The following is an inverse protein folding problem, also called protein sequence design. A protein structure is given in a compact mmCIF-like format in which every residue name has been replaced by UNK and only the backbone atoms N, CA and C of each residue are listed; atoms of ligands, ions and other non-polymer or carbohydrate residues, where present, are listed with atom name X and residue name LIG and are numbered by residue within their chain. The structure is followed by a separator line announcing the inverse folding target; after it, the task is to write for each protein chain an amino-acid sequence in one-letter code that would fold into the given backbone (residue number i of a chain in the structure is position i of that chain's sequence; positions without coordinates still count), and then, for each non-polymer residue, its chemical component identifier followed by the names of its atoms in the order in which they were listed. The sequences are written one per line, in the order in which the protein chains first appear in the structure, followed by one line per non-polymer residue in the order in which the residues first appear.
data_IF_361180711222
#
_entry.id   IF_361180711222
#
_cell.length_a   1.000
_cell.length_b   1.000
_cell.length_c   1.000
_cell.angle_alpha   90.00
_cell.angle_beta   90.00
_cell.angle_gamma   90.00
#
_symmetry.space_group_name_H-M   'P 1'
#
loop_
_entity.id
_entity.type
_entity.pdbx_description
1 polymer ?
#
# COMPACT_ATOMS: atom_id res chain seq x y z
N UNK A 1 2.13 -23.38 -13.81
CA UNK A 1 3.66 -23.68 -12.35
C UNK A 1 3.62 -22.34 -12.73
N UNK A 2 3.58 -21.61 -11.63
CA UNK A 2 4.01 -20.37 -11.65
C UNK A 2 5.32 -20.05 -11.32
N UNK A 3 5.76 -18.78 -12.91
CA UNK A 3 7.34 -18.79 -12.74
C UNK A 3 7.59 -18.26 -11.79
N UNK A 4 8.78 -18.56 -11.10
CA UNK A 4 9.24 -18.19 -9.63
C UNK A 4 10.14 -16.69 -9.90
N UNK A 5 9.16 -15.78 -9.87
CA UNK A 5 9.67 -14.08 -10.30
C UNK A 5 10.96 -13.91 -9.23
N UNK A 6 11.90 -13.22 -9.47
CA UNK A 6 13.02 -13.06 -8.59
C UNK A 6 12.85 -12.31 -7.78
N UNK A 7 13.23 -12.11 -6.32
CA UNK A 7 13.17 -11.04 -5.34
C UNK A 7 13.29 -9.98 -5.62
N UNK A 8 13.83 -9.54 -6.59
CA UNK A 8 14.06 -8.13 -7.27
C UNK A 8 12.40 -7.40 -7.97
N UNK A 9 12.13 -8.62 -9.28
CA UNK A 9 10.83 -8.27 -9.88
C UNK A 9 9.95 -8.20 -8.98
N UNK A 10 9.51 -9.21 -8.12
CA UNK A 10 8.34 -8.47 -6.81
C UNK A 10 8.23 -7.60 -6.10
N UNK A 11 9.74 -6.68 -6.22
CA UNK A 11 9.92 -5.62 -5.42
C UNK A 11 9.40 -4.43 -6.84
N UNK A 12 9.97 -4.82 -7.91
CA UNK A 12 9.81 -3.44 -8.98
C UNK A 12 7.54 -3.74 -9.15
N UNK A 13 7.35 -5.10 -9.24
CA UNK A 13 6.20 -5.33 -9.34
C UNK A 13 4.91 -4.15 -8.80
N UNK A 14 5.66 -4.58 -7.50
CA UNK A 14 4.97 -4.07 -6.50
C UNK A 14 4.84 -2.25 -6.21
N UNK A 15 6.24 -1.88 -6.44
CA UNK A 15 6.22 -0.74 -6.87
C UNK A 15 5.53 -0.04 -7.58
N UNK A 16 5.42 -0.29 -8.66
CA UNK A 16 4.88 0.05 -10.07
C UNK A 16 3.12 -0.08 -9.42
N UNK A 17 2.42 -0.92 -9.25
CA UNK A 17 1.49 -0.91 -8.44
C UNK A 17 0.99 -0.13 -7.15
N UNK A 18 1.64 0.40 -6.41
CA UNK A 18 1.54 1.52 -5.64
C UNK A 18 1.58 2.79 -5.88
N UNK A 19 2.62 2.86 -7.03
CA UNK A 19 2.30 4.33 -8.04
C UNK A 19 1.21 4.07 -8.67
N UNK A 20 0.84 3.30 -9.77
CA UNK A 20 -0.59 3.04 -9.82
C UNK A 20 -2.00 3.34 -9.26
N UNK A 21 -1.45 3.04 -8.22
CA UNK A 21 -2.61 3.00 -7.24
C UNK A 21 -3.27 4.50 -6.00
N UNK A 22 -1.97 5.33 -6.14
CA UNK A 22 -1.36 6.42 -5.67
C UNK A 22 -1.99 7.36 -6.48
N UNK A 23 -1.85 7.28 -8.39
CA UNK A 23 -2.41 8.28 -9.35
C UNK A 23 -3.98 7.99 -9.46
N UNK A 24 -4.62 6.73 -9.52
CA UNK A 24 -5.64 6.47 -9.95
C UNK A 24 -6.48 7.42 -8.52
N UNK A 25 -6.31 7.28 -7.56
CA UNK A 25 -6.91 7.21 -6.22
C UNK A 25 -6.78 8.67 -5.43
N UNK A 26 -7.97 9.46 -5.11
CA UNK A 26 -7.28 10.80 -5.07
C UNK A 26 -7.19 11.03 -2.93
N UNK A 27 -7.92 9.96 -2.74
CA UNK A 27 -7.85 9.71 -1.16
C UNK A 27 -7.09 8.60 -0.60
N UNK A 28 -6.19 8.40 0.06
CA UNK A 28 -5.80 7.26 0.91
C UNK A 28 -6.01 7.17 2.44
N UNK A 29 -6.51 5.89 2.85
CA UNK A 29 -6.51 5.61 4.24
C UNK A 29 -5.13 4.90 4.62
N UNK A 30 -4.54 5.63 5.96
CA UNK A 30 -3.64 4.42 6.13
C UNK A 30 -4.13 4.07 7.64
N UNK A 31 -4.30 2.24 7.56
CA UNK A 31 -4.93 2.27 8.77
C UNK A 31 -4.23 0.80 9.49
N UNK A 32 -3.60 0.87 10.76
CA UNK A 32 -3.39 0.26 12.08
C UNK A 32 -3.81 -1.50 11.74
N UNK A 33 -3.40 -2.19 11.34
CA UNK A 33 -4.08 -3.80 11.18
C UNK A 33 -3.57 -4.61 12.71
N UNK A 34 -3.04 -4.40 13.81
CA UNK A 34 -2.29 -4.99 15.26
C UNK A 34 -3.15 -5.75 15.75
N UNK A 35 -4.42 -5.47 15.33
CA UNK A 35 -5.09 -6.59 16.26
C UNK A 35 -6.43 -7.04 14.85
N UNK A 36 -6.03 -6.99 13.89
CA UNK A 36 -6.87 -7.65 12.90
C UNK A 36 -6.90 -9.09 13.05
N UNK A 37 -7.55 -10.25 13.26
CA UNK A 37 -7.33 -11.70 12.72
C UNK A 37 -7.39 -11.64 11.08
N UNK A 38 -6.66 -13.20 10.70
CA UNK A 38 -6.78 -13.17 9.03
C UNK A 38 -7.92 -13.27 8.40
N UNK A 39 -9.26 -13.92 9.00
CA UNK A 39 -10.77 -14.11 8.11
C UNK A 39 -11.27 -12.71 8.48
N UNK A 40 -10.88 -12.05 9.66
CA UNK A 40 -11.79 -10.37 9.76
C UNK A 40 -11.51 -9.44 8.18
N UNK A 41 -9.72 -9.70 7.84
CA UNK A 41 -8.97 -8.83 7.53
C UNK A 41 -9.84 -9.42 6.06
N UNK A 42 -10.25 -10.57 6.02
CA UNK A 42 -10.75 -11.16 4.06
C UNK A 42 -12.20 -10.76 4.15
N UNK A 43 -12.77 -10.98 5.31
CA UNK A 43 -14.08 -10.60 5.30
C UNK A 43 -14.26 -8.63 5.19
N UNK A 44 -13.44 -7.90 5.45
CA UNK A 44 -13.12 -6.27 5.29
C UNK A 44 -12.92 -6.23 3.92
N UNK A 45 -12.19 -6.79 3.35
CA UNK A 45 -11.70 -7.34 1.88
C UNK A 45 -12.71 -7.31 1.09
N UNK A 46 -13.54 -8.53 1.42
CA UNK A 46 -14.81 -9.16 0.25
C UNK A 46 -16.38 -7.44 0.47
N UNK A 47 -15.86 -7.02 1.77
CA UNK A 47 -17.04 -5.64 1.70
C UNK A 47 -16.88 -4.40 0.86
N UNK A 48 -15.31 -4.48 0.86
CA UNK A 48 -14.81 -2.99 0.16
C UNK A 48 -14.47 -3.48 -1.25
N UNK A 49 -14.69 -4.74 -1.96
CA UNK A 49 -14.71 -5.08 -3.02
C UNK A 49 -15.25 -3.98 -4.23
N UNK A 50 -15.10 -3.58 -5.29
CA UNK A 50 -16.15 -2.53 -6.01
C UNK A 50 -15.87 -0.70 -5.95
N UNK A 51 -15.41 -0.63 -4.38
CA UNK A 51 -15.01 0.75 -4.21
C UNK A 51 -13.80 1.42 -3.68
N UNK A 52 -13.10 0.32 -3.30
CA UNK A 52 -11.65 0.41 -2.66
C UNK A 52 -10.77 -0.54 -3.00
N UNK A 53 -9.69 -0.45 -2.80
CA UNK A 53 -8.50 -1.41 -3.29
C UNK A 53 -7.72 -0.90 -1.56
N UNK A 54 -7.31 -2.57 -1.34
CA UNK A 54 -6.45 -2.77 0.08
C UNK A 54 -4.95 -3.08 -0.40
N UNK A 55 -4.21 -2.35 -0.26
CA UNK A 55 -2.82 -2.68 -0.55
C UNK A 55 -2.35 -2.84 1.09
N UNK A 56 -1.32 -4.15 1.07
CA UNK A 56 -0.67 -4.44 2.48
C UNK A 56 0.82 -4.47 1.96
N UNK A 57 1.51 -4.27 2.80
CA UNK A 57 3.15 -4.34 2.49
C UNK A 57 4.44 -4.45 3.34
N UNK A 58 5.18 -4.64 3.53
CA UNK A 58 6.42 -4.15 4.23
C UNK A 58 6.40 -2.50 4.40
N UNK A 59 6.49 -1.68 5.45
CA UNK A 59 6.59 -0.50 6.12
C UNK A 59 8.34 -0.48 4.94
N UNK A 60 8.89 -0.74 5.08
CA UNK A 60 10.31 -0.29 4.48
C UNK A 60 10.29 0.03 2.75
N UNK A 61 9.63 -0.89 2.44
CA UNK A 61 9.00 -0.80 0.79
C UNK A 61 8.01 -0.07 0.37
N UNK A 62 7.05 0.00 1.24
CA UNK A 62 6.11 1.28 1.49
C UNK A 62 6.14 2.82 1.52
N UNK A 63 7.29 3.22 2.10
CA UNK A 63 8.06 4.18 2.81
C UNK A 63 8.83 4.91 1.58
N UNK A 64 9.56 3.77 0.88
CA UNK A 64 10.24 4.68 -0.40
C UNK A 64 9.39 4.38 -1.23
N UNK A 65 8.70 3.81 -1.80
CA UNK A 65 8.00 3.65 -2.83
C UNK A 65 7.44 5.52 -2.59
N UNK A 66 6.47 5.23 -1.60
CA UNK A 66 5.76 6.71 -1.86
C UNK A 66 7.02 8.14 -1.71
N UNK A 67 7.87 7.95 -0.77
CA UNK A 67 9.06 8.77 -0.85
C UNK A 67 9.32 9.06 -2.55
N UNK A 68 9.57 8.28 -3.07
CA UNK A 68 9.79 8.26 -4.65
C UNK A 68 9.22 8.64 -5.44
N UNK A 69 6.99 8.31 -4.67
CA UNK A 69 6.32 9.45 -5.97
C UNK A 69 6.23 10.63 -5.25
N UNK A 70 6.49 10.88 -3.87
CA UNK A 70 6.43 12.33 -4.08
C UNK A 70 7.35 12.95 -4.27
N UNK A 71 8.33 12.44 -4.55
CA UNK A 71 9.78 13.36 -5.22
C UNK A 71 9.43 13.49 -6.63
N UNK A 72 8.89 12.58 -7.27
CA UNK A 72 8.44 12.51 -8.66
C UNK A 72 7.08 13.83 -8.72
N UNK A 73 6.14 13.52 -7.98
CA UNK A 73 4.86 14.61 -8.14
C UNK A 73 4.65 15.31 -7.73
N UNK A 74 6.11 15.93 -7.20
CA UNK A 74 6.18 17.01 -6.12
C UNK A 74 4.93 17.50 -5.04
N UNK A 75 4.29 16.48 -4.70
CA UNK A 75 3.41 16.81 -3.60
C UNK A 75 3.82 16.38 -2.53
N UNK A 76 3.82 17.51 -1.76
CA UNK A 76 4.50 16.93 -0.11
C UNK A 76 3.68 16.37 0.58
N UNK A 77 2.54 16.24 0.49
CA UNK A 77 1.16 15.41 1.65
C UNK A 77 1.47 14.17 1.60
N UNK A 78 2.17 13.06 0.27
CA UNK A 78 2.27 12.05 0.58
C UNK A 78 3.78 11.90 1.70
N UNK A 79 4.66 13.10 2.06
CA UNK A 79 5.91 12.96 2.73
C UNK A 79 4.82 12.48 4.39
N UNK A 80 3.65 13.10 4.36
CA UNK A 80 3.05 13.11 5.82
C UNK A 80 2.76 11.77 6.20
N UNK A 81 2.60 10.80 4.86
CA UNK A 81 2.36 9.57 5.02
C UNK A 81 3.43 8.76 5.61
N UNK A 82 4.57 8.63 5.79
CA UNK A 82 5.59 8.36 6.25
C UNK A 82 5.87 7.92 7.64
N UNK A 83 5.52 9.06 8.28
CA UNK A 83 5.48 8.68 9.58
C UNK A 83 4.33 7.72 10.27
N UNK A 84 3.18 7.22 9.87
CA UNK A 84 2.24 6.86 10.12
C UNK A 84 2.26 5.39 9.51
N UNK A 85 3.06 5.05 8.62
CA UNK A 85 3.55 4.02 8.33
C UNK A 85 4.18 3.10 9.50
N UNK A 86 3.58 2.84 10.69
CA UNK A 86 4.61 2.31 11.79
C UNK A 86 4.46 0.92 11.92
N UNK A 87 5.26 0.31 12.68
CA UNK A 87 6.44 -1.09 12.43
C UNK A 87 5.64 -2.65 12.29
N UNK A 88 4.43 -2.68 12.37
CA UNK A 88 3.89 -3.79 12.44
C UNK A 88 2.81 -4.20 11.32
N UNK A 89 1.81 -3.64 10.81
CA UNK A 89 0.89 -3.97 9.92
C UNK A 89 -0.05 -2.65 9.12
N UNK A 90 0.32 -2.23 8.38
CA UNK A 90 -0.09 -0.51 8.22
C UNK A 90 -0.45 -1.09 6.51
N UNK A 91 -1.97 -0.96 6.54
CA UNK A 91 -2.55 -1.35 5.21
C UNK A 91 -2.84 -0.07 4.64
N UNK A 92 -2.95 0.32 3.43
CA UNK A 92 -3.48 1.35 3.06
C UNK A 92 -4.87 1.09 2.00
N UNK A 93 -5.47 1.88 2.20
CA UNK A 93 -6.65 1.74 1.15
C UNK A 93 -7.09 3.34 0.43
N UNK A 94 -7.11 2.80 -0.87
CA UNK A 94 -7.42 3.44 -1.55
C UNK A 94 -9.07 3.93 -2.14
N UNK A 95 -9.27 5.20 -1.90
CA UNK A 95 -11.15 5.15 -1.82
C UNK A 95 -11.25 6.63 -3.05
#
# INVERSE_FOLDING_TARGET
MAVKATKAEKKMVYDSKLCQLLNEYPQILIVAADNVGSTQLQNIRKGLRGDSVVLMGKNTMMKRSVKLHAEKTGNKSFLSLIPLLQVNFSSLFFY
#
